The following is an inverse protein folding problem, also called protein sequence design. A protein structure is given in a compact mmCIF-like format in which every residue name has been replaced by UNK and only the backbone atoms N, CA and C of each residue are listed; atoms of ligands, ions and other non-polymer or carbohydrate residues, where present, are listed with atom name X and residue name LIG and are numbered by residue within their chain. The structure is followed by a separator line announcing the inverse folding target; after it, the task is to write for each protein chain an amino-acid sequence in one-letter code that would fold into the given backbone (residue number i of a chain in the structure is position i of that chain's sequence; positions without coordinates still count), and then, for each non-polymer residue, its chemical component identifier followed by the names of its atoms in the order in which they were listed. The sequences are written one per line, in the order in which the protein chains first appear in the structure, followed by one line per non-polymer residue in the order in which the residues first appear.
data_IF_555583976640
#
_entry.id   IF_555583976640
#
_cell.length_a   1.000
_cell.length_b   1.000
_cell.length_c   1.000
_cell.angle_alpha   90.00
_cell.angle_beta   90.00
_cell.angle_gamma   90.00
#
_symmetry.space_group_name_H-M   'P 1'
#
loop_
_entity.id
_entity.type
_entity.pdbx_description
1 polymer ?
#
# COMPACT_ATOMS: atom_id res chain seq x y z
N UNK A 1 6.11 19.02 2.25
CA UNK A 1 6.17 19.82 0.93
C UNK A 1 4.86 20.14 0.80
N UNK A 2 5.07 21.42 0.48
CA UNK A 2 3.63 22.26 0.53
C UNK A 2 3.48 21.85 -0.94
N UNK A 3 1.35 21.56 -1.36
CA UNK A 3 0.82 21.36 -1.96
C UNK A 3 0.55 22.01 -3.22
N UNK A 4 0.78 22.44 -4.23
CA UNK A 4 1.02 22.89 -5.35
C UNK A 4 0.14 22.86 -6.44
N UNK A 5 -0.94 23.47 -6.90
CA UNK A 5 -1.76 22.79 -8.35
C UNK A 5 -1.17 22.08 -9.41
N UNK A 6 0.50 22.46 -9.23
CA UNK A 6 1.17 21.93 -10.13
C UNK A 6 1.48 20.58 -9.74
N UNK A 7 1.37 20.03 -8.51
CA UNK A 7 1.32 18.49 -8.33
C UNK A 7 0.46 18.22 -8.13
N UNK A 8 -0.88 18.39 -7.88
CA UNK A 8 -2.10 17.39 -8.01
C UNK A 8 -2.31 17.31 -9.52
N UNK A 9 -1.84 17.93 -10.64
CA UNK A 9 -2.33 18.06 -12.03
C UNK A 9 -0.97 16.58 -12.30
N UNK A 10 0.63 17.19 -11.66
CA UNK A 10 1.27 15.58 -11.98
C UNK A 10 1.02 14.39 -11.54
N UNK A 11 -0.24 14.56 -10.24
CA UNK A 11 -0.14 13.05 -9.50
C UNK A 11 -1.03 12.20 -10.26
N UNK A 12 -1.74 12.71 -11.32
CA UNK A 12 -2.96 11.84 -12.52
C UNK A 12 -3.56 10.95 -11.73
N UNK A 13 -4.16 11.17 -10.78
CA UNK A 13 -5.00 10.85 -9.62
C UNK A 13 -4.66 9.54 -9.01
N UNK A 14 -3.23 10.10 -8.17
CA UNK A 14 -2.52 9.08 -7.37
C UNK A 14 -1.63 7.90 -8.24
N UNK A 15 -1.65 8.51 -9.08
CA UNK A 15 -0.47 7.25 -10.16
C UNK A 15 0.91 7.37 -10.08
N UNK A 16 1.16 8.89 -9.55
CA UNK A 16 2.67 9.32 -9.80
C UNK A 16 3.31 9.06 -8.21
N UNK A 17 2.78 9.07 -7.64
CA UNK A 17 2.87 8.18 -6.28
C UNK A 17 2.82 6.70 -6.46
N UNK A 18 2.22 6.08 -6.72
CA UNK A 18 2.09 4.86 -7.20
C UNK A 18 3.54 4.29 -7.75
N UNK A 19 3.79 4.73 -8.98
CA UNK A 19 4.80 4.88 -9.93
C UNK A 19 6.54 5.42 -9.02
N UNK A 20 6.33 6.64 -7.98
CA UNK A 20 7.71 6.59 -7.16
C UNK A 20 7.51 5.59 -6.41
N UNK A 21 6.87 4.81 -5.78
CA UNK A 21 6.94 3.60 -4.58
C UNK A 21 7.40 2.55 -5.58
N UNK A 22 6.96 2.42 -7.12
CA UNK A 22 7.78 1.00 -7.70
C UNK A 22 8.99 1.35 -7.58
N UNK A 23 9.66 3.09 -8.27
CA UNK A 23 10.64 3.42 -7.94
C UNK A 23 11.35 3.27 -7.00
N UNK A 24 11.19 3.62 -5.81
CA UNK A 24 11.74 3.24 -4.45
C UNK A 24 11.97 1.71 -4.26
N UNK A 25 11.10 1.03 -4.32
CA UNK A 25 11.38 -0.02 -4.09
C UNK A 25 12.33 -1.32 -4.80
N UNK A 26 12.79 -0.55 -6.43
CA UNK A 26 13.59 -0.62 -7.08
C UNK A 26 15.17 -0.31 -6.52
N UNK A 27 15.03 0.93 -6.26
CA UNK A 27 15.97 1.02 -5.71
C UNK A 27 16.95 0.53 -4.50
N UNK A 28 16.06 0.57 -3.43
CA UNK A 28 16.22 0.07 -2.29
C UNK A 28 17.34 -1.52 -2.36
N UNK A 29 18.08 -1.58 -1.46
CA UNK A 29 18.84 -2.71 -2.07
C UNK A 29 18.08 -3.96 -1.51
N UNK A 30 18.49 -5.05 -2.32
CA UNK A 30 17.36 -6.32 -2.40
C UNK A 30 18.28 -7.28 -1.01
N UNK A 31 17.07 -7.57 -0.42
CA UNK A 31 17.19 -8.55 0.51
C UNK A 31 18.21 -9.66 0.75
N UNK A 32 18.32 -10.64 1.54
CA UNK A 32 19.07 -11.86 1.50
C UNK A 32 18.51 -12.95 0.18
N UNK A 33 20.03 -13.52 0.13
CA UNK A 33 19.65 -14.55 -0.94
C UNK A 33 19.54 -15.90 0.03
N UNK A 34 17.79 -16.41 -0.50
CA UNK A 34 17.97 -17.78 -0.02
C UNK A 34 18.45 -19.27 -1.27
N UNK A 35 18.77 -20.31 -0.58
CA UNK A 35 19.14 -20.80 -1.52
C UNK A 35 17.86 -22.19 -1.12
N UNK A 36 16.80 -22.60 -2.03
CA UNK A 36 15.73 -23.65 -1.89
C UNK A 36 16.58 -24.97 -1.54
N UNK A 37 16.08 -26.05 -1.02
CA UNK A 37 16.29 -27.54 -0.92
C UNK A 37 17.22 -27.72 -2.97
N UNK A 38 16.12 -27.74 -3.14
CA UNK A 38 16.62 -27.96 -5.10
C UNK A 38 17.34 -27.36 -5.31
N UNK A 39 18.71 -26.31 -4.45
CA UNK A 39 19.37 -25.63 -5.27
C UNK A 39 19.55 -24.12 -5.58
N UNK A 40 18.12 -24.10 -6.29
CA UNK A 40 17.64 -22.60 -6.64
C UNK A 40 18.08 -21.61 -5.68
N UNK A 41 18.93 -20.54 -5.98
CA UNK A 41 19.24 -18.91 -5.79
C UNK A 41 17.85 -18.48 -5.95
N UNK A 42 17.17 -17.48 -5.06
CA UNK A 42 15.98 -16.53 -4.57
C UNK A 42 16.76 -15.25 -3.96
N UNK A 43 16.50 -14.29 -4.85
CA UNK A 43 16.69 -13.07 -4.06
C UNK A 43 15.19 -12.47 -3.40
N UNK A 44 15.80 -11.88 -2.40
CA UNK A 44 14.40 -11.57 -1.27
C UNK A 44 14.02 -10.09 -1.74
N UNK A 45 12.84 -9.62 -1.31
CA UNK A 45 12.54 -8.71 -2.01
C UNK A 45 12.95 -7.28 -0.74
N UNK A 46 13.06 -6.11 -0.75
CA UNK A 46 13.56 -5.74 0.24
C UNK A 46 12.31 -4.91 0.98
N UNK A 47 12.57 -4.79 2.43
CA UNK A 47 11.52 -4.69 3.49
C UNK A 47 10.49 -3.66 3.15
N UNK A 48 10.70 -2.63 2.70
CA UNK A 48 9.65 -1.63 1.61
C UNK A 48 8.77 -2.15 1.09
N UNK A 49 8.95 -3.15 0.42
CA UNK A 49 8.12 -4.42 -0.32
C UNK A 49 7.27 -5.07 0.02
N UNK A 50 7.89 -6.00 1.10
CA UNK A 50 7.74 -6.87 2.23
C UNK A 50 6.28 -6.39 3.23
N UNK A 51 6.56 -5.08 3.90
CA UNK A 51 6.11 -4.25 4.59
C UNK A 51 4.94 -3.72 3.96
N UNK A 52 4.72 -3.58 2.32
CA UNK A 52 3.85 -3.14 1.65
C UNK A 52 2.38 -4.43 1.85
N UNK A 53 3.41 -5.15 1.46
CA UNK A 53 2.42 -6.86 0.45
C UNK A 53 1.73 -7.57 1.93
N UNK A 54 2.25 -7.30 3.51
CA UNK A 54 2.25 -7.39 4.52
C UNK A 54 0.57 -6.60 5.01
N UNK A 55 1.09 -4.88 4.57
CA UNK A 55 -0.27 -4.49 4.88
C UNK A 55 -1.28 -4.49 4.11
N UNK A 56 -1.21 -5.09 2.83
CA UNK A 56 -2.74 -5.43 1.51
C UNK A 56 -2.86 -6.34 2.46
N UNK A 57 -2.14 -7.39 3.08
CA UNK A 57 -2.83 -8.85 3.76
C UNK A 57 -3.67 -8.63 4.56
N UNK A 58 -3.22 -7.43 5.37
CA UNK A 58 -3.50 -7.33 7.21
C UNK A 58 -4.89 -6.88 6.93
N UNK A 59 -5.09 -5.74 5.46
CA UNK A 59 -6.32 -5.11 5.46
C UNK A 59 -7.58 -5.78 4.53
N UNK A 60 -6.93 -6.46 3.58
CA UNK A 60 -8.00 -6.95 2.96
C UNK A 60 -8.12 -8.56 3.36
N UNK A 61 -9.00 -8.78 3.81
CA UNK A 61 -9.72 -9.90 4.01
C UNK A 61 -9.97 -11.26 2.54
N UNK A 62 -10.18 -10.65 1.89
CA UNK A 62 -10.19 -11.53 0.57
C UNK A 62 -8.91 -11.16 -0.43
N UNK A 63 -8.23 -12.14 -0.76
CA UNK A 63 -7.11 -12.60 -1.01
C UNK A 63 -7.00 -12.30 -3.13
N UNK A 64 -8.01 -12.35 -3.37
CA UNK A 64 -8.18 -12.40 -4.70
C UNK A 64 -7.68 -10.85 -5.42
N UNK A 65 -7.58 -9.68 -4.73
CA UNK A 65 -7.46 -8.16 -4.99
C UNK A 65 -6.19 -7.87 -4.45
N UNK A 66 -5.01 -9.08 -3.62
CA UNK A 66 -4.04 -7.98 -3.61
C UNK A 66 -3.01 -7.94 -4.36
N UNK A 67 -2.69 -6.77 -4.34
CA UNK A 67 -1.35 -6.21 -5.28
C UNK A 67 -0.15 -7.66 -4.69
N UNK A 68 0.21 -7.92 -5.68
CA UNK A 68 1.62 -8.95 -5.58
C UNK A 68 2.59 -7.74 -5.62
N UNK A 69 3.12 -7.18 -4.60
CA UNK A 69 4.32 -6.05 -5.25
C UNK A 69 5.30 -6.55 -5.18
N UNK A 70 5.61 -7.86 -4.34
CA UNK A 70 7.16 -8.83 -4.38
C UNK A 70 7.50 -9.25 -5.50
N UNK A 71 6.52 -10.00 -5.75
CA UNK A 71 6.33 -10.31 -7.94
C UNK A 71 6.82 -9.67 -8.70
N UNK A 72 6.32 -8.37 -8.81
CA UNK A 72 6.20 -6.97 -9.73
C UNK A 72 7.59 -6.28 -9.35
N UNK A 73 8.27 -6.69 -8.08
CA UNK A 73 9.51 -6.23 -7.71
C UNK A 73 10.52 -7.31 -8.47
N UNK A 74 10.47 -8.45 -8.22
CA UNK A 74 11.47 -9.61 -8.77
C UNK A 74 11.55 -9.91 -9.99
N UNK A 75 10.45 -9.35 -10.96
CA UNK A 75 10.43 -9.73 -12.47
C UNK A 75 11.44 -8.16 -12.74
N UNK A 76 10.98 -6.87 -12.34
CA UNK A 76 11.81 -5.43 -12.38
C UNK A 76 13.63 -6.06 -11.95
N UNK A 77 13.69 -6.96 -10.87
CA UNK A 77 15.21 -6.74 -10.39
C UNK A 77 15.75 -8.07 -11.53
N UNK A 78 15.19 -9.50 -12.09
CA UNK A 78 15.22 -10.06 -12.96
C UNK A 78 15.61 -8.99 -14.33
N UNK A 79 15.00 -8.78 -14.38
CA UNK A 79 15.66 -7.14 -16.19
C UNK A 79 16.37 -7.05 -15.61
N UNK A 80 17.32 -6.92 -14.57
CA UNK A 80 18.17 -5.91 -14.83
C UNK A 80 18.50 -4.36 -14.00
N UNK A 81 16.65 -4.09 -14.17
CA UNK A 81 16.50 -3.12 -14.39
C UNK A 81 16.96 -1.85 -13.09
N UNK A 82 17.47 -2.64 -11.88
CA UNK A 82 17.86 -1.73 -10.93
C UNK A 82 19.38 -1.04 -11.08
N UNK A 83 19.91 -2.11 -12.02
CA UNK A 83 21.81 -1.43 -12.80
C UNK A 83 21.19 -0.08 -13.67
N UNK A 84 20.87 -0.60 -14.60
CA UNK A 84 20.34 0.37 -15.33
C UNK A 84 20.07 1.43 -15.14
N UNK A 85 19.07 1.84 -14.31
CA UNK A 85 18.44 2.83 -13.22
C UNK A 85 19.52 3.58 -12.13
N UNK A 86 20.39 2.69 -11.67
CA UNK A 86 21.38 3.29 -10.69
C UNK A 86 22.20 4.12 -12.04
N UNK A 87 22.68 3.52 -12.44
CA UNK A 87 23.48 4.25 -13.70
C UNK A 87 22.79 5.60 -14.29
N UNK A 88 21.73 5.04 -15.01
CA UNK A 88 21.06 7.05 -15.29
C UNK A 88 20.96 7.84 -14.30
N UNK A 89 20.57 7.18 -13.07
CA UNK A 89 20.20 8.38 -12.21
C UNK A 89 21.48 9.43 -11.63
N UNK A 90 22.84 8.41 -11.75
CA UNK A 90 24.08 9.32 -11.60
C UNK A 90 24.17 9.62 -13.01
N UNK A 91 23.67 10.11 -14.14
CA UNK A 91 23.83 11.02 -14.91
C UNK A 91 24.76 10.53 -16.22
N UNK A 92 24.81 9.02 -16.41
CA UNK A 92 25.29 8.19 -17.50
C UNK A 92 24.07 8.39 -18.67
N UNK A 93 25.07 7.93 -19.68
CA UNK A 93 24.27 8.14 -20.82
C UNK A 93 24.41 6.83 -21.56
N UNK A 94 23.21 6.77 -22.29
CA UNK A 94 23.10 4.95 -22.84
C UNK A 94 22.74 4.79 -24.20
N UNK A 95 23.63 4.50 -25.09
CA UNK A 95 23.14 3.84 -26.14
C UNK A 95 22.50 2.91 -26.22
N UNK A 96 21.68 2.79 -27.28
CA UNK A 96 20.45 1.72 -27.78
C UNK A 96 21.39 0.37 -28.10
N UNK A 97 22.28 0.52 -28.56
CA UNK A 97 23.11 -0.53 -28.90
C UNK A 97 24.08 -1.08 -27.64
N UNK A 98 23.57 -1.14 -26.53
CA UNK A 98 24.63 -1.27 -25.19
C UNK A 98 23.70 -2.91 -25.24
N UNK A 99 24.78 -3.58 -24.93
CA UNK A 99 24.21 -4.92 -24.53
C UNK A 99 23.55 -5.31 -23.45
N UNK A 100 23.81 -4.57 -22.46
CA UNK A 100 22.59 -4.41 -21.09
C UNK A 100 20.90 -4.20 -21.58
N UNK A 101 21.15 -2.76 -22.60
CA UNK A 101 19.30 -2.98 -22.77
C UNK A 101 19.04 -3.86 -23.99
N UNK A 102 19.82 -4.61 -24.78
CA UNK A 102 20.09 -5.57 -25.71
C UNK A 102 19.22 -7.32 -24.64
N UNK A 103 20.08 -7.21 -23.89
CA UNK A 103 19.58 -8.36 -23.02
C UNK A 103 18.32 -8.56 -22.13
N UNK A 104 17.84 -6.57 -21.71
CA UNK A 104 16.49 -6.41 -21.10
C UNK A 104 15.82 -6.46 -22.24
N UNK A 105 15.43 -6.40 -23.23
CA UNK A 105 14.60 -6.07 -24.19
C UNK A 105 14.38 -8.00 -25.02
N UNK A 106 15.45 -8.39 -24.82
CA UNK A 106 15.41 -10.15 -25.32
C UNK A 106 14.74 -10.85 -24.17
N UNK A 107 15.00 -10.54 -22.94
CA UNK A 107 14.49 -11.08 -21.65
C UNK A 107 12.91 -10.98 -21.84
N UNK A 108 12.44 -9.36 -21.75
CA UNK A 108 11.19 -8.69 -22.24
C UNK A 108 10.64 -9.70 -23.43
N UNK A 109 11.19 -10.09 -24.07
CA UNK A 109 10.35 -10.27 -25.25
C UNK A 109 9.83 -12.11 -25.14
N UNK A 110 10.94 -12.70 -24.57
CA UNK A 110 10.88 -14.10 -24.44
C UNK A 110 9.81 -14.47 -23.14
N UNK A 111 9.41 -12.84 -22.16
CA UNK A 111 8.91 -13.55 -21.40
C UNK A 111 8.04 -12.45 -21.04
N UNK A 112 7.01 -11.75 -22.48
CA UNK A 112 5.94 -11.04 -22.84
C UNK A 112 4.64 -11.48 -21.92
N UNK A 113 4.14 -12.59 -22.27
CA UNK A 113 3.17 -12.60 -21.51
C UNK A 113 2.95 -12.84 -19.69
N UNK A 114 4.01 -12.81 -19.47
CA UNK A 114 4.44 -12.83 -17.93
C UNK A 114 4.25 -11.59 -17.44
N UNK A 115 5.21 -10.46 -18.03
CA UNK A 115 5.16 -9.17 -18.09
C UNK A 115 4.06 -8.54 -18.25
N UNK A 116 2.70 -8.84 -19.33
CA UNK A 116 1.87 -8.67 -19.29
C UNK A 116 1.18 -8.77 -17.90
N UNK A 117 1.08 -9.78 -17.57
CA UNK A 117 -0.09 -10.70 -16.04
C UNK A 117 0.80 -9.67 -14.72
N UNK A 118 1.92 -9.64 -14.83
CA UNK A 118 2.41 -9.05 -13.33
C UNK A 118 2.59 -7.78 -13.92
N UNK A 119 3.03 -6.93 -14.95
CA UNK A 119 3.64 -5.57 -14.75
C UNK A 119 2.05 -5.14 -15.47
N UNK A 120 1.74 -5.64 -16.45
CA UNK A 120 0.22 -4.88 -17.11
C UNK A 120 0.98 -3.98 -18.32
N UNK A 121 1.73 -4.39 -18.49
CA UNK A 121 2.68 -4.03 -19.36
C UNK A 121 2.74 -4.89 -20.76
N UNK A 122 2.01 -4.41 -21.63
CA UNK A 122 2.47 -5.20 -23.23
C UNK A 122 3.69 -4.86 -24.13
N UNK A 123 4.73 -5.83 -24.61
CA UNK A 123 5.57 -5.71 -25.11
C UNK A 123 5.63 -6.40 -26.95
N UNK A 124 5.77 -5.00 -27.62
CA UNK A 124 5.63 -5.83 -28.95
C UNK A 124 6.81 -6.19 -29.40
N UNK A 125 7.13 -7.35 -30.54
CA UNK A 125 8.38 -7.67 -30.44
C UNK A 125 9.54 -7.39 -31.61
N UNK A 126 8.66 -6.51 -32.30
CA UNK A 126 9.17 -5.62 -33.56
C UNK A 126 9.86 -4.43 -33.11
N UNK A 127 9.24 -3.88 -31.63
CA UNK A 127 9.92 -2.99 -30.81
C UNK A 127 11.49 -2.60 -30.59
N UNK A 128 11.76 -1.37 -30.41
CA UNK A 128 13.57 -1.17 -30.42
C UNK A 128 13.31 -1.60 -28.81
N UNK A 129 14.86 -2.24 -28.32
CA UNK A 129 15.34 -2.11 -27.29
C UNK A 129 14.93 -0.83 -26.11
N UNK A 130 15.46 0.25 -26.78
CA UNK A 130 15.47 1.50 -26.39
C UNK A 130 13.79 2.00 -26.05
N UNK A 131 13.20 1.58 -26.74
CA UNK A 131 11.35 1.81 -26.59
C UNK A 131 10.92 0.96 -25.42
N UNK A 132 11.47 -0.24 -25.60
CA UNK A 132 11.19 -1.10 -24.16
C UNK A 132 11.38 -1.15 -22.82
N UNK A 133 12.85 0.03 -22.65
CA UNK A 133 12.75 0.50 -21.77
C UNK A 133 12.24 1.73 -21.46
N UNK A 134 11.86 2.92 -22.02
CA UNK A 134 11.44 3.79 -21.74
C UNK A 134 9.53 3.29 -21.27
N UNK A 135 9.18 2.25 -21.89
CA UNK A 135 7.52 2.06 -21.28
C UNK A 135 8.39 1.58 -19.43
N UNK A 136 9.22 1.01 -19.68
CA UNK A 136 9.72 0.53 -17.61
C UNK A 136 9.66 1.57 -17.14
N UNK A 137 10.61 3.00 -17.70
CA UNK A 137 11.02 3.92 -16.98
C UNK A 137 9.72 4.72 -16.96
N UNK A 138 8.57 4.80 -18.23
CA UNK A 138 7.15 5.70 -17.75
C UNK A 138 6.43 4.77 -16.12
N UNK A 139 6.69 3.20 -16.79
CA UNK A 139 5.97 2.66 -15.13
C UNK A 139 6.64 3.45 -13.86
N UNK A 140 7.75 4.20 -13.59
CA UNK A 140 8.67 4.29 -12.52
C UNK A 140 8.61 5.66 -12.63
N UNK A 141 7.35 6.21 -13.66
CA UNK A 141 7.39 8.19 -13.48
C UNK A 141 8.72 8.69 -13.78
N UNK A 142 9.70 8.58 -15.17
CA UNK A 142 10.96 8.69 -15.50
C UNK A 142 10.32 8.98 -16.60
N UNK A 143 11.16 9.41 -17.17
CA UNK A 143 11.21 10.19 -18.88
C UNK A 143 12.72 10.21 -19.82
N UNK A 144 13.09 9.74 -20.69
CA UNK A 144 13.65 9.69 -21.28
C UNK A 144 14.29 11.19 -22.15
N UNK A 145 15.29 11.50 -22.37
CA UNK A 145 15.54 12.29 -23.53
C UNK A 145 16.60 11.92 -24.22
N UNK A 146 16.98 11.90 -25.51
CA UNK A 146 17.42 12.22 -26.36
C UNK A 146 18.61 13.07 -27.16
N UNK A 147 19.61 12.98 -27.03
CA UNK A 147 20.21 13.30 -27.60
C UNK A 147 21.29 12.86 -28.56
N UNK A 148 21.42 13.76 -30.14
CA UNK A 148 22.32 12.85 -31.07
C UNK A 148 23.28 14.04 -31.29
N UNK A 149 24.36 14.11 -30.92
CA UNK A 149 25.98 14.53 -30.71
C UNK A 149 26.31 13.68 -32.19
N UNK A 150 27.02 14.16 -33.21
CA UNK A 150 28.42 14.18 -34.28
C UNK A 150 29.66 13.47 -33.32
N UNK A 151 29.40 12.66 -33.55
CA UNK A 151 30.84 11.72 -33.05
C UNK A 151 31.25 10.93 -34.11
N UNK A 152 32.80 10.66 -34.47
CA UNK A 152 33.78 10.30 -35.36
C UNK A 152 32.88 10.55 -36.77
N UNK A 153 32.39 11.28 -37.48
CA UNK A 153 31.42 11.56 -38.30
C UNK A 153 29.76 10.93 -38.48
N UNK A 154 29.53 10.15 -37.57
CA UNK A 154 28.28 9.22 -37.62
C UNK A 154 27.32 10.09 -36.33
N UNK A 155 26.06 10.15 -36.74
CA UNK A 155 25.05 11.05 -35.76
C UNK A 155 24.82 8.89 -34.94
N UNK A 156 25.43 9.47 -33.49
CA UNK A 156 25.23 8.48 -32.70
C UNK A 156 23.79 8.96 -31.61
N UNK A 157 23.04 8.27 -31.42
CA UNK A 157 21.61 8.66 -30.33
C UNK A 157 21.72 8.14 -28.87
N UNK A 158 22.31 9.17 -27.52
CA UNK A 158 22.68 8.78 -26.61
C UNK A 158 20.89 9.24 -25.94
N UNK A 159 20.73 8.35 -24.59
CA UNK A 159 19.64 8.43 -24.18
C UNK A 159 20.28 8.68 -22.29
N UNK A 160 19.35 9.70 -21.84
CA UNK A 160 19.81 10.48 -20.39
C UNK A 160 18.25 10.23 -19.70
N UNK A 161 18.60 10.65 -18.87
CA UNK A 161 16.91 10.63 -17.90
C UNK A 161 16.43 12.16 -17.87
N UNK A 162 14.86 12.39 -18.26
CA UNK A 162 14.53 13.96 -17.91
C UNK A 162 15.26 14.49 -16.28
N UNK A 163 15.94 15.50 -16.68
CA UNK A 163 17.03 16.03 -15.20
C UNK A 163 15.22 16.76 -14.22
N UNK A 164 14.40 17.37 -14.89
CA UNK A 164 12.96 17.48 -14.20
C UNK A 164 12.57 16.56 -13.39
N UNK A 165 12.16 15.30 -14.24
CA UNK A 165 11.73 13.94 -13.27
C UNK A 165 12.45 13.74 -12.34
N UNK A 166 13.78 13.44 -12.72
CA UNK A 166 15.05 12.67 -11.54
C UNK A 166 15.15 13.71 -10.43
N UNK A 167 14.98 15.08 -10.82
CA UNK A 167 15.04 16.52 -9.06
C UNK A 167 13.43 15.79 -8.43
N UNK A 168 12.64 15.61 -9.26
CA UNK A 168 10.87 15.63 -8.87
C UNK A 168 11.28 14.34 -7.88
N UNK A 169 11.80 12.77 -8.52
CA UNK A 169 11.72 11.74 -7.97
C UNK A 169 12.54 11.88 -7.18
N UNK A 170 13.97 12.62 -6.75
CA UNK A 170 15.17 12.25 -5.41
C UNK A 170 14.19 13.22 -4.44
N UNK A 171 13.92 14.22 -4.89
CA UNK A 171 13.05 14.82 -3.68
C UNK A 171 11.96 14.55 -2.60
N UNK A 172 10.86 13.59 -3.56
CA UNK A 172 9.73 13.02 -3.11
C UNK A 172 10.50 11.81 -2.64
N UNK A 173 11.32 11.23 -2.81
CA UNK A 173 12.02 10.00 -2.46
C UNK A 173 12.88 10.22 -1.04
N UNK A 174 13.57 10.64 -1.20
CA UNK A 174 13.82 11.83 0.10
C UNK A 174 12.81 12.47 1.20
N UNK A 175 11.92 12.73 0.54
CA UNK A 175 11.02 13.00 1.89
C UNK A 175 10.06 11.58 2.56
N UNK A 176 9.83 10.57 1.80
CA UNK A 176 9.41 9.07 2.22
C UNK A 176 10.52 9.05 3.19
N UNK A 177 11.78 8.80 2.72
CA UNK A 177 12.60 8.31 3.59
C UNK A 177 12.67 8.84 4.88
N UNK A 178 12.56 9.97 5.41
CA UNK A 178 12.47 10.88 6.43
C UNK A 178 11.04 10.70 7.21
N UNK A 179 9.90 10.15 6.49
CA UNK A 179 8.52 9.85 7.17
C UNK A 179 8.79 8.22 7.77
N UNK A 180 9.11 7.53 6.60
CA UNK A 180 9.90 6.50 7.96
C UNK A 180 10.73 6.45 9.12
N UNK A 181 11.69 6.90 8.55
CA UNK A 181 13.11 7.35 9.86
C UNK A 181 11.65 7.77 11.48
N UNK A 182 11.06 8.77 10.94
CA UNK A 182 10.19 9.68 11.92
C UNK A 182 9.06 8.43 12.36
N UNK A 183 8.67 7.41 11.67
CA UNK A 183 7.47 6.62 11.99
C UNK A 183 8.53 5.48 13.06
N UNK A 184 9.62 5.12 12.62
CA UNK A 184 10.30 4.15 13.32
C UNK A 184 10.59 4.80 14.32
N UNK A 185 11.14 6.00 14.54
CA UNK A 185 11.39 6.73 15.66
C UNK A 185 10.30 6.90 16.65
N UNK A 186 8.76 7.18 16.31
CA UNK A 186 7.94 7.38 17.26
C UNK A 186 7.88 5.83 17.62
N UNK A 187 7.48 4.91 16.83
CA UNK A 187 7.19 3.31 17.03
C UNK A 187 8.27 2.89 17.98
N UNK A 188 9.74 3.73 18.25
CA UNK A 188 10.80 3.01 19.20
C UNK A 188 10.50 3.75 20.36
N UNK A 189 10.08 4.91 20.43
CA UNK A 189 9.85 5.85 21.75
C UNK A 189 8.64 5.32 22.34
N UNK A 190 7.31 4.55 21.39
CA UNK A 190 6.20 4.68 21.86
C UNK A 190 6.25 3.03 22.82
N UNK A 191 7.52 2.10 22.20
CA UNK A 191 7.68 0.83 22.62
C UNK A 191 9.03 0.75 24.02
N UNK A 192 9.48 1.84 23.73
CA UNK A 192 9.98 2.05 25.45
C UNK A 192 9.37 2.48 26.80
N UNK A 193 8.47 3.56 26.15
CA UNK A 193 7.40 3.94 27.11
C UNK A 193 6.46 2.65 27.65
N UNK A 194 6.27 1.93 26.70
CA UNK A 194 5.32 0.83 27.18
C UNK A 194 6.05 0.13 27.87
N UNK A 195 7.21 0.03 27.96
CA UNK A 195 8.29 -1.13 28.66
C UNK A 195 8.98 -0.14 29.82
N UNK A 196 8.50 0.67 29.86
CA UNK A 196 9.22 1.32 31.00
C UNK A 196 7.74 1.28 32.60
N UNK A 197 6.55 1.48 31.43
CA UNK A 197 5.66 1.90 32.10
C UNK A 197 4.75 -0.13 32.60
N UNK A 198 5.69 -0.73 31.63
CA UNK A 198 5.68 -1.99 32.11
C UNK A 198 6.64 -2.45 33.27
N UNK A 199 7.44 -2.17 33.12
CA UNK A 199 8.60 -2.74 34.17
C UNK A 199 8.32 -1.81 35.90
N UNK A 200 7.73 -0.56 35.66
CA UNK A 200 6.98 0.23 36.29
C UNK A 200 6.15 -0.63 37.45
N UNK A 201 5.13 -0.49 36.41
CA UNK A 201 3.88 -1.48 36.98
C UNK A 201 4.26 -2.41 37.78
N UNK A 202 5.38 -3.56 37.29
CA UNK A 202 5.65 -4.87 38.01
C UNK A 202 6.59 -4.68 38.92
N UNK A 203 7.45 -3.66 39.34
CA UNK A 203 7.97 -3.29 40.58
C UNK A 203 6.98 -2.62 41.67
N UNK A 204 5.81 -1.95 41.54
CA UNK A 204 5.53 -1.19 42.34
C UNK A 204 4.65 -2.54 42.72
N UNK A 205 3.66 -2.81 41.80
CA UNK A 205 2.83 -3.83 42.47
C UNK A 205 2.63 -5.60 42.24
N UNK A 206 3.70 -5.58 41.52
CA UNK A 206 4.11 -7.26 41.31
C UNK A 206 3.17 -7.98 40.31
N UNK A 207 2.73 -7.05 39.62
CA UNK A 207 1.91 -7.59 38.29
C UNK A 207 2.51 -7.43 37.15
N UNK A 208 2.18 -8.41 36.10
CA UNK A 208 2.36 -8.25 34.63
C UNK A 208 1.55 -7.12 34.41
N UNK A 209 1.94 -6.19 33.63
CA UNK A 209 1.03 -5.10 33.50
C UNK A 209 0.01 -5.51 31.82
N UNK A 210 -1.01 -5.35 32.27
CA UNK A 210 -1.75 -5.43 31.51
C UNK A 210 -1.62 -5.09 30.12
N UNK A 211 -1.98 -6.00 28.89
CA UNK A 211 -1.82 -6.12 27.32
C UNK A 211 -2.07 -4.27 26.75
N UNK A 212 -2.87 -3.72 27.42
CA UNK A 212 -3.52 -2.77 26.72
C UNK A 212 -3.77 -1.28 28.20
N UNK A 213 -2.96 -0.22 27.40
CA UNK A 213 -3.26 1.15 28.73
C UNK A 213 -4.50 1.34 28.82
N UNK A 214 -5.06 1.69 29.65
CA UNK A 214 -6.41 2.63 29.59
C UNK A 214 -6.93 3.52 28.90
N UNK A 215 -7.76 3.43 27.77
CA UNK A 215 -7.65 4.53 27.31
C UNK A 215 -8.46 5.66 27.80
N UNK A 216 -7.78 6.59 27.17
CA UNK A 216 -7.83 7.66 27.66
C UNK A 216 -9.10 8.71 27.00
N UNK A 217 -10.59 8.34 28.01
CA UNK A 217 -11.48 8.96 27.47
C UNK A 217 -11.51 10.90 28.24
N UNK A 218 -10.37 11.79 28.11
CA UNK A 218 -11.06 12.42 28.30
C UNK A 218 -10.51 13.61 27.29
N UNK A 219 -10.83 14.13 26.34
CA UNK A 219 -10.56 15.39 25.09
C UNK A 219 -11.21 15.41 24.16
N UNK A 220 -11.95 16.20 23.71
CA UNK A 220 -12.55 17.11 21.96
C UNK A 220 -10.96 17.14 21.14
N UNK A 221 -10.70 16.48 20.31
CA UNK A 221 -9.77 16.55 19.15
C UNK A 221 -10.51 16.42 17.73
N UNK A 222 -11.02 16.91 17.16
CA UNK A 222 -11.65 16.66 15.65
C UNK A 222 -9.86 17.16 15.11
N UNK A 223 -9.26 16.63 14.56
CA UNK A 223 -7.48 16.82 14.24
C UNK A 223 -6.72 15.81 14.20
N UNK A 224 -6.51 15.31 12.96
CA UNK A 224 -6.08 13.98 12.31
C UNK A 224 -5.61 13.33 13.47
N UNK A 225 -5.38 12.42 14.06
CA UNK A 225 -4.43 11.35 14.52
C UNK A 225 -5.11 10.04 14.61
N UNK A 226 -4.19 9.43 13.58
CA UNK A 226 -3.70 8.00 13.03
C UNK A 226 -3.07 7.45 14.29
N UNK A 227 -3.70 6.88 15.53
CA UNK A 227 -3.31 5.92 16.21
C UNK A 227 -4.42 5.10 16.25
N UNK A 228 -4.30 3.76 15.44
CA UNK A 228 -4.69 2.27 16.54
C UNK A 228 -6.20 2.56 16.43
N UNK A 229 -7.01 2.46 15.58
CA UNK A 229 -8.33 1.53 15.07
C UNK A 229 -8.89 1.66 13.53
N UNK A 230 -8.40 0.47 13.00
CA UNK A 230 -8.75 0.70 11.78
C UNK A 230 -10.25 0.97 11.62
N UNK A 231 -10.01 2.33 10.60
CA UNK A 231 -11.56 2.75 10.43
C UNK A 231 -12.70 1.67 10.49
N UNK A 232 -12.79 0.89 9.78
CA UNK A 232 -13.53 -0.32 10.00
C UNK A 232 -14.03 -1.19 10.92
N UNK A 233 -12.52 -1.27 11.70
CA UNK A 233 -12.92 -2.33 13.31
C UNK A 233 -13.60 -0.88 14.26
N UNK A 234 -13.29 0.36 13.88
CA UNK A 234 -13.96 1.10 14.92
C UNK A 234 -14.99 1.35 14.97
N UNK A 235 -15.69 1.27 13.53
CA UNK A 235 -17.31 1.39 12.70
C UNK A 235 -17.47 -0.03 13.36
N UNK A 236 -17.12 -1.02 13.10
CA UNK A 236 -17.83 -2.09 13.10
C UNK A 236 -17.86 -2.50 14.63
N UNK A 237 -16.89 -2.49 15.44
CA UNK A 237 -16.98 -2.35 16.71
C UNK A 237 -18.38 -1.58 17.34
N UNK A 238 -18.46 -0.42 17.32
CA UNK A 238 -19.89 0.65 17.11
C UNK A 238 -20.90 -0.31 16.71
N UNK A 239 -20.88 -0.36 15.62
CA UNK A 239 -21.98 -1.24 15.02
C UNK A 239 -22.41 -2.60 15.92
N UNK A 240 -21.32 -2.92 16.29
CA UNK A 240 -21.98 -4.57 17.45
C UNK A 240 -21.87 -3.98 18.66
N UNK A 241 -21.66 -3.02 19.11
CA UNK A 241 -22.02 -2.33 20.26
C UNK A 241 -24.03 -1.73 20.77
N UNK A 242 -23.76 -1.32 19.37
CA UNK A 242 -25.27 -1.28 18.60
C UNK A 242 -26.18 -2.14 18.68
N UNK A 243 -26.28 -2.91 17.81
CA UNK A 243 -26.33 -4.45 17.74
C UNK A 243 -26.79 -5.07 18.96
N UNK A 244 -25.91 -5.01 20.38
CA UNK A 244 -26.04 -5.49 21.48
C UNK A 244 -27.57 -4.51 22.16
N UNK A 245 -27.12 -3.40 22.06
CA UNK A 245 -28.41 -2.08 22.35
C UNK A 245 -29.47 -2.78 21.43
N UNK A 246 -29.63 -3.14 20.88
CA UNK A 246 -30.88 -3.76 19.98
C UNK A 246 -31.29 -5.19 20.56
N UNK A 247 -30.74 -6.40 20.20
CA UNK A 247 -30.34 -7.42 20.86
C UNK A 247 -31.30 -7.38 22.34
N UNK A 248 -30.84 -6.87 23.18
CA UNK A 248 -31.26 -6.63 24.66
C UNK A 248 -32.44 -5.78 24.44
N UNK A 249 -32.98 -4.72 23.26
CA UNK A 249 -34.28 -4.25 23.43
C UNK A 249 -35.42 -5.05 22.54
N UNK A 250 -35.02 -6.02 21.76
CA UNK A 250 -36.12 -6.73 20.93
C UNK A 250 -36.87 -7.46 21.87
N UNK A 251 -36.32 -8.13 23.35
CA UNK A 251 -36.92 -8.90 24.08
C UNK A 251 -37.91 -7.73 25.17
N UNK A 252 -38.05 -6.66 24.79
CA UNK A 252 -38.86 -5.79 25.12
C UNK A 252 -40.38 -4.95 24.30
N UNK A 253 -40.19 -4.71 22.70
CA UNK A 253 -40.64 -4.33 22.23
C UNK A 253 -40.04 -3.67 21.12
N UNK A 254 -40.45 -4.23 19.43
CA UNK A 254 -40.26 -4.07 18.24
C UNK A 254 -40.11 -2.17 18.08
N UNK A 255 -41.36 -1.34 18.85
CA UNK A 255 -41.38 -0.25 18.26
C UNK A 255 -40.29 0.41 18.99
N UNK A 256 -39.23 0.25 20.16
CA UNK A 256 -38.34 0.46 20.58
C UNK A 256 -36.84 0.19 20.21
N UNK A 257 -36.73 -0.87 19.16
CA UNK A 257 -35.72 -0.93 18.27
C UNK A 257 -36.24 0.25 16.84
N UNK A 258 -37.35 0.14 16.78
CA UNK A 258 -37.53 0.50 15.31
C UNK A 258 -36.88 2.57 15.59
N UNK A 259 -37.39 2.77 16.84
CA UNK A 259 -36.75 4.19 17.38
C UNK A 259 -35.55 4.34 17.88
N UNK A 260 -34.81 3.24 18.11
CA UNK A 260 -33.56 3.45 18.58
C UNK A 260 -32.48 3.10 16.76
N UNK A 261 -33.22 2.58 15.84
CA UNK A 261 -32.48 2.68 14.54
C UNK A 261 -32.64 3.93 13.52
N UNK A 262 -33.51 4.57 14.13
CA UNK A 262 -34.34 5.94 13.82
C UNK A 262 -32.89 7.20 14.02
N UNK A 263 -32.67 6.95 15.06
CA UNK A 263 -31.61 8.00 15.39
C UNK A 263 -29.83 7.40 14.79
N UNK A 264 -29.99 6.49 14.18
CA UNK A 264 -28.40 5.91 13.44
C UNK A 264 -28.60 6.65 12.19
N UNK A 265 -27.35 6.45 11.21
CA UNK A 265 -27.06 6.36 9.95
C UNK A 265 -27.70 5.48 9.40
N UNK A 266 -28.34 5.60 7.21
CA UNK A 266 -28.32 4.55 6.85
C UNK A 266 -27.53 3.38 6.93
N UNK A 267 -26.30 3.65 6.51
CA UNK A 267 -25.18 2.70 6.79
C UNK A 267 -25.25 1.85 8.23
N UNK A 268 -25.23 2.74 9.43
CA UNK A 268 -25.29 1.93 10.71
C UNK A 268 -26.16 1.13 10.75
N UNK A 269 -27.63 1.35 10.38
CA UNK A 269 -28.81 0.95 10.48
C UNK A 269 -29.01 -0.45 9.76
N UNK A 270 -28.00 -1.16 8.48
CA UNK A 270 -27.59 -1.94 7.83
C UNK A 270 -26.36 -3.10 8.55
N UNK A 271 -25.24 -1.96 8.88
CA UNK A 271 -24.09 -2.78 9.55
C UNK A 271 -25.08 -3.56 10.91
N UNK A 272 -25.94 -2.79 11.57
CA UNK A 272 -26.43 -3.28 12.87
C UNK A 272 -27.43 -4.89 12.82
N UNK A 273 -27.93 -4.22 11.27
CA UNK A 273 -29.22 -5.50 11.28
C UNK A 273 -28.11 -6.94 10.85
N UNK A 274 -27.09 -6.68 10.06
CA UNK A 274 -26.17 -7.67 9.71
C UNK A 274 -25.02 -8.19 10.68
N UNK A 275 -24.83 -7.26 11.67
CA UNK A 275 -24.10 -7.82 13.01
C UNK A 275 -25.23 -8.34 13.94
N UNK A 276 -26.42 -8.05 14.20
CA UNK A 276 -27.42 -9.08 14.87
C UNK A 276 -27.76 -10.50 14.20
N UNK A 277 -27.46 -10.87 13.03
CA UNK A 277 -27.78 -11.65 12.21
C UNK A 277 -26.03 -12.67 12.34
N UNK A 278 -25.37 -12.17 12.33
CA UNK A 278 -24.30 -12.70 12.92
C UNK A 278 -24.11 -13.12 14.37
N UNK A 279 -24.45 -12.20 15.07
CA UNK A 279 -23.78 -12.73 17.01
C UNK A 279 -25.26 -13.67 17.15
N UNK A 280 -26.56 -13.33 17.13
CA UNK A 280 -27.86 -14.14 17.25
C UNK A 280 -29.05 -14.33 16.22
N UNK A 281 -28.73 -14.84 15.13
CA UNK A 281 -29.54 -15.38 14.08
C UNK A 281 -31.20 -15.22 14.43
N UNK A 282 -31.20 -15.93 15.85
CA UNK A 282 -32.65 -15.90 16.47
C UNK A 282 -33.37 -14.83 16.39
N UNK A 283 -32.80 -13.92 16.84
CA UNK A 283 -33.28 -12.76 17.12
C UNK A 283 -33.12 -12.12 15.98
N UNK A 284 -32.87 -11.94 14.75
CA UNK A 284 -33.07 -11.01 13.62
C UNK A 284 -34.07 -12.21 13.10
N UNK A 285 -33.96 -13.08 13.16
CA UNK A 285 -35.27 -14.12 12.80
C UNK A 285 -36.50 -13.67 13.56
N UNK A 286 -36.49 -13.22 14.53
CA UNK A 286 -37.86 -12.93 15.41
C UNK A 286 -38.26 -11.63 15.32
N UNK A 287 -37.40 -10.62 15.04
CA UNK A 287 -37.43 -9.24 14.34
C UNK A 287 -37.85 -9.10 13.14
N UNK A 288 -37.91 -10.00 12.36
CA UNK A 288 -37.98 -9.87 10.92
C UNK A 288 -39.33 -10.57 11.07
N UNK A 289 -39.44 -11.18 11.56
CA UNK A 289 -41.15 -12.02 11.52
C UNK A 289 -42.07 -11.06 12.20
N UNK A 290 -41.85 -10.42 13.46
CA UNK A 290 -42.46 -9.28 14.03
C UNK A 290 -42.98 -8.25 13.14
N UNK A 291 -41.51 -7.74 12.35
CA UNK A 291 -41.83 -6.40 11.31
C UNK A 291 -41.54 -6.72 10.09
N UNK A 292 -42.31 -7.27 9.20
CA UNK A 292 -41.84 -7.31 7.95
C UNK A 292 -41.65 -6.26 6.53
N UNK A 293 -41.67 -5.55 7.37
CA UNK A 293 -41.09 -4.09 6.71
C UNK A 293 -39.73 -3.33 7.08
N UNK A 294 -39.40 -4.36 7.79
CA UNK A 294 -37.93 -3.64 8.91
C UNK A 294 -37.15 -3.00 7.50
N UNK A 295 -37.37 -3.19 6.73
CA UNK A 295 -36.38 -2.75 5.62
C UNK A 295 -36.49 -1.59 4.75
N UNK A 296 -37.64 -0.94 5.21
CA UNK A 296 -38.13 -0.07 4.97
C UNK A 296 -37.82 1.39 5.96
N UNK A 297 -37.01 0.60 7.63
CA UNK A 297 -36.93 1.61 8.14
C UNK A 297 -35.05 1.95 7.46
N UNK A 298 -34.55 1.15 7.01
CA UNK A 298 -32.98 1.11 6.43
C UNK A 298 -32.89 2.26 5.45
N UNK A 299 -33.88 3.40 4.99
CA UNK A 299 -33.64 4.44 4.41
C UNK A 299 -33.05 5.79 5.14
#
# INVERSE_FOLDING_TARGET
MTVTPELVEKDDGGRLIKKIVALEAILTAPGEVITSEDGREFVTPPDVVVERDKGERDRLAICTDWGNHSTSWLIRHRLGLRAILTDLIDGLEIRGDEATIEALADFSKRNATHIKGILNLTIPLDESPVWILSQYLGQLGLSTQSRRPMEDGKRVRYYRLNAEDVAFARKVLGYRQRLREERERRRQEEKEAQAAYAARMQAMYGIDAPSNPPANIIGNNCGGVDGLIDPCDSWWRQVKDFAQSVIERVAHRVDAVKQFLSTLTSDERWGVMVAIDEQEPQVFEQLTAQAPEWVEWMG
#
